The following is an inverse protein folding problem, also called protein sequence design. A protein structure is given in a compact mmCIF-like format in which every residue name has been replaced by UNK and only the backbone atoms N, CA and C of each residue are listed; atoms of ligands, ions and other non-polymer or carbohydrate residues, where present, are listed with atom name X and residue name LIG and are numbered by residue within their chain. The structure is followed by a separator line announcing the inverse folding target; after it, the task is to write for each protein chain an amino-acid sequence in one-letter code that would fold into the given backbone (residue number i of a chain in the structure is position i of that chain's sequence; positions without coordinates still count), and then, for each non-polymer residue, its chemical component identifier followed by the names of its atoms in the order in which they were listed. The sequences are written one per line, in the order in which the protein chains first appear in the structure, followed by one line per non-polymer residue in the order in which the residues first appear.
data_IF_904339466909
#
_entry.id   IF_904339466909
#
_cell.length_a   1.000
_cell.length_b   1.000
_cell.length_c   1.000
_cell.angle_alpha   90.00
_cell.angle_beta   90.00
_cell.angle_gamma   90.00
#
_symmetry.space_group_name_H-M   'P 1'
#
loop_
_entity.id
_entity.type
_entity.pdbx_description
1 polymer ?
#
# COMPACT_ATOMS: atom_id res chain seq x y z
N UNK A 1 -39.66 -26.26 -20.32
CA UNK A 1 -38.95 -24.75 -20.08
C UNK A 1 -37.94 -25.29 -19.00
N UNK A 2 -36.56 -25.80 -19.68
CA UNK A 2 -35.82 -25.93 -18.51
C UNK A 2 -34.37 -26.53 -19.76
N UNK A 3 -34.39 -25.57 -20.61
CA UNK A 3 -33.04 -25.59 -21.28
C UNK A 3 -32.26 -24.54 -21.50
N UNK A 4 -32.47 -23.39 -21.44
CA UNK A 4 -31.94 -22.09 -21.51
C UNK A 4 -31.30 -21.87 -20.38
N UNK A 5 -32.00 -22.56 -19.27
CA UNK A 5 -30.82 -21.69 -18.06
C UNK A 5 -29.03 -22.39 -17.45
N UNK A 6 -28.93 -23.79 -18.31
CA UNK A 6 -27.94 -24.49 -18.32
C UNK A 6 -26.80 -23.34 -18.58
N UNK A 7 -26.63 -23.02 -19.90
CA UNK A 7 -25.67 -22.36 -20.82
C UNK A 7 -25.45 -21.21 -20.69
N UNK A 8 -26.58 -20.43 -19.24
CA UNK A 8 -26.84 -19.47 -19.30
C UNK A 8 -25.25 -19.41 -17.72
N UNK A 9 -25.46 -20.07 -16.78
CA UNK A 9 -24.78 -20.14 -15.89
C UNK A 9 -23.16 -21.18 -16.19
N UNK A 10 -23.20 -21.38 -17.30
CA UNK A 10 -21.49 -22.18 -18.02
C UNK A 10 -20.96 -21.12 -18.50
N UNK A 11 -21.72 -20.18 -19.46
CA UNK A 11 -20.81 -18.83 -19.62
C UNK A 11 -20.90 -17.89 -18.42
N UNK A 12 -21.57 -17.58 -17.42
CA UNK A 12 -20.96 -16.91 -16.10
C UNK A 12 -19.80 -17.80 -15.44
N UNK A 13 -20.06 -19.21 -14.82
CA UNK A 13 -18.96 -19.77 -14.91
C UNK A 13 -17.42 -19.59 -15.48
N UNK A 14 -17.66 -19.43 -16.91
CA UNK A 14 -16.56 -18.83 -17.74
C UNK A 14 -15.69 -17.55 -17.90
N UNK A 15 -16.56 -16.85 -17.14
CA UNK A 15 -16.31 -15.23 -17.23
C UNK A 15 -15.84 -14.78 -15.99
N UNK A 16 -16.68 -15.69 -14.67
CA UNK A 16 -16.10 -15.68 -13.22
C UNK A 16 -14.95 -16.43 -12.73
N UNK A 17 -14.95 -17.50 -13.84
CA UNK A 17 -13.70 -17.96 -13.52
C UNK A 17 -12.32 -17.97 -13.83
N UNK A 18 -11.91 -16.53 -14.62
CA UNK A 18 -10.43 -16.51 -15.33
C UNK A 18 -10.78 -15.17 -14.71
N UNK A 19 -10.15 -14.47 -13.76
CA UNK A 19 -9.99 -13.32 -13.18
C UNK A 19 -9.30 -12.83 -12.04
N UNK A 20 -9.28 -13.81 -10.61
CA UNK A 20 -9.54 -12.97 -9.82
C UNK A 20 -8.02 -13.80 -9.03
N UNK A 21 -6.75 -13.89 -9.25
CA UNK A 21 -5.72 -13.30 -8.72
C UNK A 21 -4.90 -12.14 -8.52
N UNK A 22 -5.19 -11.19 -8.12
CA UNK A 22 -4.51 -10.00 -7.96
C UNK A 22 -3.05 -10.55 -8.02
N UNK A 23 -1.77 -9.88 -8.46
CA UNK A 23 -0.47 -10.22 -8.46
C UNK A 23 -0.46 -8.92 -6.71
N UNK A 24 -0.11 -9.79 -5.63
CA UNK A 24 0.45 -9.22 -4.69
C UNK A 24 2.11 -8.30 -5.00
N UNK A 25 1.90 -6.66 -4.78
CA UNK A 25 2.54 -6.06 -4.44
C UNK A 25 3.50 -5.97 -3.85
N UNK A 26 4.58 -6.74 -3.75
CA UNK A 26 5.54 -7.01 -2.77
C UNK A 26 6.34 -5.73 -2.33
N UNK A 27 6.15 -4.45 -3.15
CA UNK A 27 6.49 -3.48 -2.14
C UNK A 27 5.63 -3.14 -0.97
N UNK A 28 4.53 -2.89 -1.75
CA UNK A 28 3.46 -2.87 -0.48
C UNK A 28 3.66 -3.61 0.63
N UNK A 29 3.69 -5.17 0.63
CA UNK A 29 3.64 -5.97 2.00
C UNK A 29 4.93 -5.57 2.45
N UNK A 30 6.27 -5.31 1.97
CA UNK A 30 7.41 -5.06 2.90
C UNK A 30 7.27 -3.77 3.06
N UNK A 31 6.71 -2.73 2.77
CA UNK A 31 6.55 -1.36 3.46
C UNK A 31 5.93 -1.56 4.73
N UNK A 32 4.90 -2.28 4.22
CA UNK A 32 3.94 -2.47 6.25
C UNK A 32 4.26 -3.29 7.11
N UNK A 33 5.44 -4.51 6.56
CA UNK A 33 6.75 -5.18 7.40
C UNK A 33 7.81 -4.18 8.13
N UNK A 34 7.97 -3.02 7.38
CA UNK A 34 9.57 -2.21 8.53
C UNK A 34 8.60 -0.98 8.53
N UNK A 35 7.24 -0.62 8.88
CA UNK A 35 6.42 0.52 9.40
C UNK A 35 6.86 0.48 10.90
N UNK A 36 6.97 -1.12 11.87
CA UNK A 36 6.89 -0.93 13.06
C UNK A 36 8.43 -0.83 13.50
N UNK A 37 9.44 -0.84 12.66
CA UNK A 37 10.82 -0.86 12.65
C UNK A 37 11.25 0.51 12.84
N UNK A 38 10.18 1.72 12.14
CA UNK A 38 10.72 2.90 12.14
C UNK A 38 9.57 3.78 12.94
N UNK A 39 9.08 3.31 14.10
CA UNK A 39 8.36 3.80 14.68
C UNK A 39 9.07 5.18 15.23
N UNK A 40 9.62 5.64 15.95
CA UNK A 40 10.36 7.10 16.09
C UNK A 40 10.43 8.14 15.10
N UNK A 41 10.80 7.64 13.94
CA UNK A 41 10.64 9.03 12.59
C UNK A 41 8.71 9.02 12.08
N UNK A 42 7.87 8.11 12.50
CA UNK A 42 6.77 7.83 12.12
C UNK A 42 6.13 9.24 13.10
N UNK A 43 6.33 8.85 14.19
CA UNK A 43 6.11 9.60 15.44
C UNK A 43 6.33 10.88 15.41
N UNK A 44 7.42 11.49 15.08
CA UNK A 44 8.03 12.96 14.89
C UNK A 44 7.22 13.46 13.70
N UNK A 45 6.95 12.60 12.68
CA UNK A 45 6.29 12.97 11.93
C UNK A 45 4.62 13.52 11.97
N UNK A 46 4.14 12.39 12.89
CA UNK A 46 2.78 12.45 13.47
C UNK A 46 2.80 13.67 14.30
N UNK A 47 3.36 14.17 15.08
CA UNK A 47 3.87 15.38 15.62
C UNK A 47 3.79 16.57 15.27
N UNK A 48 4.34 16.68 13.51
CA UNK A 48 4.24 17.85 12.77
C UNK A 48 2.81 17.81 11.71
N UNK A 49 2.34 16.41 11.97
CA UNK A 49 1.06 16.57 11.20
C UNK A 49 0.05 17.33 12.39
N UNK A 50 -0.22 16.94 13.64
CA UNK A 50 -0.72 17.52 14.32
C UNK A 50 -0.01 19.32 14.64
N UNK A 51 0.77 19.56 14.82
CA UNK A 51 1.31 20.98 14.24
C UNK A 51 0.40 21.76 13.39
N UNK A 52 0.54 21.20 12.46
CA UNK A 52 -0.21 22.07 11.09
C UNK A 52 -1.46 21.49 10.88
N UNK A 53 -2.35 21.21 11.40
CA UNK A 53 -3.70 20.49 11.30
C UNK A 53 -4.25 22.00 11.23
N UNK A 54 -3.99 23.33 12.00
CA UNK A 54 -5.01 23.78 12.01
C UNK A 54 -4.11 25.32 11.02
N UNK A 55 -3.43 25.16 10.37
CA UNK A 55 -3.20 25.77 9.33
C UNK A 55 -3.45 26.09 7.83
N UNK A 56 -4.49 27.40 7.51
CA UNK A 56 -4.95 28.03 6.47
C UNK A 56 -4.00 28.18 5.51
N UNK A 57 -2.69 28.72 5.59
CA UNK A 57 -1.59 29.22 5.17
C UNK A 57 -1.09 28.78 3.81
N UNK A 58 -1.07 27.36 3.66
CA UNK A 58 -0.44 27.09 2.82
C UNK A 58 0.80 27.29 3.10
N UNK A 59 1.53 27.38 3.83
CA UNK A 59 3.48 27.51 4.02
C UNK A 59 3.53 26.56 5.15
N UNK A 60 3.17 26.24 5.94
CA UNK A 60 3.42 25.14 6.89
C UNK A 60 3.54 23.70 6.28
N UNK A 61 4.34 22.72 6.28
CA UNK A 61 4.73 21.69 6.03
C UNK A 61 5.43 20.75 6.46
N UNK A 62 5.22 19.44 6.49
CA UNK A 62 6.21 18.09 7.36
C UNK A 62 6.94 17.23 6.34
N UNK A 63 7.23 18.21 5.18
CA UNK A 63 7.88 17.46 4.29
C UNK A 63 9.43 16.60 4.42
N UNK A 64 9.65 17.15 5.69
CA UNK A 64 11.23 16.72 6.40
C UNK A 64 11.11 15.92 7.26
N UNK A 65 10.17 15.55 7.88
CA UNK A 65 10.00 14.66 8.47
C UNK A 65 8.83 13.18 8.04
N UNK A 66 8.36 13.58 7.17
CA UNK A 66 7.88 12.90 5.80
C UNK A 66 9.41 11.97 4.80
N UNK A 67 9.99 12.80 4.45
CA UNK A 67 11.39 12.36 4.22
C UNK A 67 12.02 10.98 4.96
N UNK A 68 12.37 11.89 6.23
CA UNK A 68 13.04 10.89 7.49
C UNK A 68 12.28 9.86 7.64
N UNK A 69 10.86 9.42 7.84
CA UNK A 69 10.04 8.65 8.27
C UNK A 69 9.99 7.48 6.50
N UNK A 70 9.88 7.91 5.40
CA UNK A 70 10.16 6.70 4.42
C UNK A 70 11.49 6.33 3.91
N UNK A 71 12.69 7.42 4.33
CA UNK A 71 14.28 6.98 4.08
C UNK A 71 14.35 6.02 4.79
N UNK A 72 14.08 5.65 5.95
CA UNK A 72 13.79 4.56 7.27
C UNK A 72 13.22 3.17 6.66
N UNK A 73 11.83 3.81 6.23
CA UNK A 73 11.39 2.38 5.28
C UNK A 73 12.13 2.38 3.91
N UNK A 74 12.20 3.01 3.20
CA UNK A 74 13.29 2.16 2.16
C UNK A 74 14.66 1.73 2.27
N UNK A 75 15.24 1.96 3.18
CA UNK A 75 16.47 1.36 3.89
C UNK A 75 16.26 0.01 4.66
N UNK A 76 14.69 -0.14 5.16
CA UNK A 76 14.40 -1.45 5.47
C UNK A 76 13.93 -2.51 4.30
N UNK A 77 13.72 -1.71 3.27
CA UNK A 77 12.59 -2.93 2.06
C UNK A 77 14.11 -3.48 1.23
N UNK A 78 14.90 -2.01 0.84
CA UNK A 78 15.67 -2.10 -0.66
C UNK A 78 16.56 -3.54 0.04
N UNK A 79 17.08 -4.25 0.69
CA UNK A 79 17.33 -5.24 0.89
C UNK A 79 16.50 -6.76 0.67
N UNK A 80 15.34 -6.61 0.64
CA UNK A 80 14.20 -7.70 0.53
C UNK A 80 13.41 -7.88 -0.59
N UNK A 81 13.65 -6.83 -1.21
CA UNK A 81 12.26 -5.87 -2.82
C UNK A 81 13.02 -6.62 -3.81
N UNK A 82 14.05 -6.60 -4.21
CA UNK A 82 15.19 -6.90 -5.58
C UNK A 82 14.88 -8.51 -5.31
N UNK A 83 15.34 -9.39 -4.24
CA UNK A 83 15.17 -10.67 -4.91
C UNK A 83 13.88 -11.42 -5.00
N UNK A 84 13.03 -10.19 -4.75
CA UNK A 84 11.42 -10.83 -4.93
C UNK A 84 10.95 -10.24 -6.05
N UNK A 85 11.23 -9.40 -6.76
CA UNK A 85 11.38 -8.74 -8.18
C UNK A 85 12.17 -9.78 -9.04
N UNK A 86 11.29 -10.02 -10.15
CA UNK A 86 11.66 -10.85 -11.24
C UNK A 86 12.04 -10.16 -12.91
#
# INVERSE_FOLDING_TARGET
MVSSGCSYYWILALIVGWADEEPVDQKKYLEESCKPKCVKPFLEYQACVKRIQDDDSGHKHCTGQYFDFWSCIDKCVAPKLFPKLK
#
